data_IF_103166289900
#
_entry.id   IF_103166289900
#
_cell.length_a   1.000
_cell.length_b   1.000
_cell.length_c   1.000
_cell.angle_alpha   90.00
_cell.angle_beta   90.00
_cell.angle_gamma   90.00
#
_symmetry.space_group_name_H-M   'P 1'
#
loop_
_entity.id
_entity.type
_entity.pdbx_description
1 polymer ?
#
# COMPACT_ATOMS: atom_id res chain seq x y z
N UNK A 1 -12.12 14.63 -7.32
CA UNK A 1 -11.64 13.31 -6.21
C UNK A 1 -11.42 12.26 -7.43
N UNK A 2 -12.43 11.54 -7.99
CA UNK A 2 -12.00 10.02 -9.09
C UNK A 2 -11.11 10.42 -9.64
N UNK A 3 -10.88 11.48 -10.71
CA UNK A 3 -10.01 11.52 -11.49
C UNK A 3 -8.10 11.25 -10.81
N UNK A 4 -7.94 11.29 -9.59
CA UNK A 4 -6.79 11.73 -8.48
C UNK A 4 -6.60 9.99 -8.23
N UNK A 5 -7.90 9.43 -7.97
CA UNK A 5 -8.05 8.19 -7.74
C UNK A 5 -7.73 7.19 -8.79
N UNK A 6 -7.90 7.32 -10.31
CA UNK A 6 -7.44 6.52 -11.11
C UNK A 6 -6.62 6.96 -11.90
N UNK A 7 -5.24 8.10 -11.33
CA UNK A 7 -3.76 8.65 -11.73
C UNK A 7 -3.10 7.60 -10.71
N UNK A 8 -3.41 8.31 -9.04
CA UNK A 8 -2.96 7.42 -8.54
C UNK A 8 -2.95 6.00 -8.35
N UNK A 9 -3.91 5.19 -8.38
CA UNK A 9 -4.16 4.01 -9.01
C UNK A 9 -3.62 3.06 -10.26
N UNK A 10 -3.59 4.09 -11.57
CA UNK A 10 -2.94 3.60 -12.43
C UNK A 10 -1.29 3.59 -11.74
N UNK A 11 -0.58 4.82 -11.55
CA UNK A 11 0.55 4.59 -11.57
C UNK A 11 1.02 3.82 -10.45
N UNK A 12 0.04 3.57 -9.18
CA UNK A 12 0.58 2.57 -8.04
C UNK A 12 0.45 1.12 -8.66
N UNK A 13 -0.57 1.29 -9.54
CA UNK A 13 -0.75 -0.24 -10.49
C UNK A 13 0.70 -0.44 -11.87
N UNK A 14 0.64 0.51 -12.43
CA UNK A 14 1.97 0.51 -12.99
C UNK A 14 3.19 0.56 -12.18
N UNK A 15 3.86 1.42 -11.26
CA UNK A 15 5.44 1.00 -10.28
C UNK A 15 4.91 -0.81 -9.60
N UNK A 16 3.72 -1.11 -9.53
CA UNK A 16 3.56 -3.30 -9.07
C UNK A 16 3.95 -3.73 -10.39
N UNK A 17 4.01 -3.71 -11.16
CA UNK A 17 4.21 -4.31 -12.41
C UNK A 17 5.74 -4.47 -12.50
N UNK A 18 6.23 -3.02 -12.47
CA UNK A 18 7.61 -2.91 -12.84
C UNK A 18 8.22 -3.70 -11.41
N UNK A 19 7.91 -3.39 -10.43
CA UNK A 19 8.59 -4.58 -9.28
C UNK A 19 8.71 -5.78 -9.36
N UNK A 20 7.35 -6.28 -10.48
CA UNK A 20 7.81 -7.20 -10.77
C UNK A 20 9.26 -8.09 -11.37
N UNK A 21 9.65 -7.42 -12.11
CA UNK A 21 10.41 -7.66 -12.99
C UNK A 21 12.31 -7.55 -11.59
N UNK A 22 12.09 -6.87 -10.60
CA UNK A 22 13.04 -6.40 -9.72
C UNK A 22 12.95 -7.82 -8.95
N UNK A 23 12.03 -8.51 -8.48
CA UNK A 23 11.96 -9.32 -7.63
C UNK A 23 12.99 -10.02 -7.31
N UNK A 24 13.54 -11.07 -8.03
CA UNK A 24 15.12 -11.95 -8.27
C UNK A 24 16.10 -11.36 -7.72
N UNK A 25 16.32 -9.88 -8.12
CA UNK A 25 17.37 -9.27 -7.76
C UNK A 25 17.59 -8.70 -5.92
N UNK A 26 16.44 -8.93 -5.55
CA UNK A 26 15.97 -8.12 -4.13
C UNK A 26 16.69 -9.51 -2.94
N UNK A 27 16.99 -8.71 -1.88
CA UNK A 27 17.15 -9.84 -0.85
C UNK A 27 16.17 -10.83 -0.56
N UNK A 28 15.53 -10.30 -0.06
CA UNK A 28 13.93 -11.20 -0.13
C UNK A 28 12.85 -11.14 -1.24
N UNK A 29 12.96 -12.16 -2.22
CA UNK A 29 12.60 -12.23 -3.35
C UNK A 29 10.85 -12.31 -2.90
N UNK A 30 10.66 -13.23 -1.81
CA UNK A 30 9.21 -13.41 -1.17
C UNK A 30 8.47 -12.35 -0.98
N UNK A 31 9.57 -11.13 -0.20
CA UNK A 31 8.84 -10.13 0.27
C UNK A 31 8.47 -8.77 -0.98
N UNK A 32 9.76 -9.07 -2.23
CA UNK A 32 9.18 -8.57 -3.43
C UNK A 32 7.78 -8.84 -3.82
N UNK A 33 7.74 -10.30 -4.07
CA UNK A 33 6.47 -10.72 -4.51
C UNK A 33 5.37 -10.54 -3.99
N UNK A 34 5.31 -10.04 -2.15
CA UNK A 34 4.39 -9.05 -1.37
C UNK A 34 4.22 -7.60 -2.56
N UNK A 35 5.73 -7.09 -2.74
CA UNK A 35 5.24 -5.85 -2.98
C UNK A 35 4.67 -5.54 -4.57
N UNK A 36 4.70 -6.31 -5.44
CA UNK A 36 4.29 -6.34 -6.68
C UNK A 36 2.97 -6.52 -6.52
N UNK A 37 2.78 -8.10 -5.84
CA UNK A 37 1.01 -7.51 -5.39
C UNK A 37 0.14 -6.57 -4.33
N UNK A 38 0.94 -6.10 -4.01
CA UNK A 38 0.33 -4.88 -3.05
C UNK A 38 0.37 -3.69 -3.95
N UNK A 39 1.25 -3.44 -4.73
CA UNK A 39 0.96 -2.38 -6.13
C UNK A 39 0.20 -2.61 -7.12
N UNK A 40 -0.44 -4.04 -7.12
CA UNK A 40 -1.02 -4.18 -8.35
C UNK A 40 -2.55 -4.19 -7.77
N UNK A 41 -2.74 -4.94 -6.30
CA UNK A 41 -3.81 -4.81 -5.53
C UNK A 41 -4.47 -3.82 -5.31
N UNK A 42 -3.35 -3.14 -4.63
CA UNK A 42 -4.04 -1.41 -4.07
C UNK A 42 -4.10 -0.47 -5.42
N UNK A 43 -3.38 -0.69 -6.48
CA UNK A 43 -3.62 0.42 -8.08
C UNK A 43 -5.00 0.14 -8.56
N UNK A 44 -5.17 -0.81 -8.44
CA UNK A 44 -6.78 -1.55 -8.68
C UNK A 44 -7.93 -1.36 -8.14
N UNK A 45 -7.94 -1.07 -6.65
CA UNK A 45 -8.68 -0.96 -5.20
C UNK A 45 -9.08 0.84 -5.66
N UNK A 46 -7.71 1.74 -5.58
CA UNK A 46 -7.75 2.80 -6.07
C UNK A 46 -8.56 3.22 -7.18
N UNK A 47 -8.21 2.26 -8.41
CA UNK A 47 -9.47 2.62 -9.71
C UNK A 47 -10.72 1.93 -8.92
N UNK A 48 -10.93 1.42 -8.42
CA UNK A 48 -12.81 0.80 -7.66
C UNK A 48 -12.99 1.74 -7.28
N UNK A 49 -12.25 2.31 -6.24
CA UNK A 49 -13.15 3.85 -5.78
C UNK A 49 -13.39 4.54 -6.29
N UNK A 50 -12.46 4.90 -7.25
CA UNK A 50 -12.61 5.76 -8.17
C UNK A 50 -13.92 5.70 -9.41
N UNK A 51 -14.62 4.44 -10.04
CA UNK A 51 -15.59 3.93 -10.18
C UNK A 51 -16.94 4.00 -9.41
N UNK A 52 -16.54 3.84 -7.61
CA UNK A 52 -17.72 3.68 -6.75
C UNK A 52 -17.99 5.46 -6.69
N UNK A 53 -17.54 6.13 -6.58
CA UNK A 53 -17.15 7.41 -6.04
C UNK A 53 -18.51 8.13 -6.56
N UNK A 54 -19.05 8.26 -7.42
CA UNK A 54 -20.39 8.85 -7.59
C UNK A 54 -21.42 7.96 -6.83
N UNK A 55 -21.50 7.34 -6.38
CA UNK A 55 -22.02 6.38 -5.57
C UNK A 55 -21.72 7.24 -3.95
N UNK A 56 -20.76 8.17 -3.78
CA UNK A 56 -20.33 8.04 -1.98
C UNK A 56 -21.04 9.36 -2.06
N UNK A 57 -22.01 9.62 -0.48
CA UNK A 57 -22.49 11.24 -0.26
C UNK A 57 -21.71 11.58 1.09
N UNK A 58 -20.86 12.07 1.08
CA UNK A 58 -19.57 12.43 1.77
C UNK A 58 -19.86 14.37 1.82
N UNK A 59 -19.26 14.66 2.56
CA UNK A 59 -18.70 16.31 2.76
C UNK A 59 -17.41 16.35 2.14
N UNK A 60 -17.19 17.19 1.78
CA UNK A 60 -15.97 17.52 1.06
C UNK A 60 -14.84 17.23 1.90
N UNK A 61 -14.82 17.60 3.22
CA UNK A 61 -13.65 17.30 3.78
C UNK A 61 -13.49 16.11 4.33
N UNK A 62 -14.88 14.88 4.34
CA UNK A 62 -14.58 13.68 4.24
C UNK A 62 -13.84 13.23 2.95
N UNK A 63 -14.39 13.56 1.79
CA UNK A 63 -13.66 13.60 0.46
C UNK A 63 -12.28 13.03 0.54
N UNK A 64 -11.82 14.50 0.83
CA UNK A 64 -10.58 14.77 1.27
C UNK A 64 -9.27 13.85 1.67
N UNK A 65 -9.74 13.72 3.03
CA UNK A 65 -9.22 12.97 3.67
C UNK A 65 -9.50 11.45 3.18
N UNK A 66 -10.71 10.63 2.83
CA UNK A 66 -10.68 9.28 2.45
C UNK A 66 -9.37 9.21 1.12
N UNK A 67 -9.34 10.18 0.44
CA UNK A 67 -8.50 10.05 -0.55
C UNK A 67 -7.15 9.97 -0.19
N UNK A 68 -7.25 11.20 0.53
CA UNK A 68 -5.32 11.51 1.12
C UNK A 68 -5.32 10.02 2.06
N UNK A 69 -6.19 9.19 2.53
CA UNK A 69 -5.75 7.73 3.96
C UNK A 69 -5.23 6.86 2.76
N UNK A 70 -6.43 6.43 1.55
CA UNK A 70 -5.92 5.55 0.50
C UNK A 70 -4.88 5.73 -0.19
N UNK A 71 -4.94 6.99 -0.94
CA UNK A 71 -3.36 6.91 -1.57
C UNK A 71 -2.24 6.67 -0.69
N UNK A 72 -1.90 7.12 0.54
CA UNK A 72 -1.47 6.75 1.36
C UNK A 72 -0.90 5.51 1.75
N UNK A 73 -2.21 4.96 2.25
CA UNK A 73 -2.05 3.76 2.49
C UNK A 73 -1.48 2.50 1.38
N UNK A 74 -1.99 2.77 0.06
CA UNK A 74 -1.67 1.82 -0.92
C UNK A 74 0.06 2.36 -1.34
N UNK A 75 0.73 3.58 -1.89
CA UNK A 75 1.94 3.66 -1.63
C UNK A 75 2.94 2.99 -0.10
N UNK A 76 2.45 3.50 0.98
CA UNK A 76 2.91 2.78 1.77
C UNK A 76 2.94 1.43 1.68
N UNK A 77 2.18 0.90 1.31
CA UNK A 77 2.31 -0.16 1.53
C UNK A 77 3.11 -0.76 0.60
N UNK A 78 2.68 -0.92 -0.75
CA UNK A 78 3.85 -1.14 -1.76
C UNK A 78 5.88 -0.45 -1.47
N UNK A 79 5.50 0.77 -0.77
CA UNK A 79 6.87 0.98 -0.22
C UNK A 79 7.37 0.17 0.85
N UNK A 80 6.68 0.22 1.80
CA UNK A 80 7.40 -0.85 3.18
C UNK A 80 7.28 -2.28 2.88
N UNK A 81 6.49 -3.15 1.89
CA UNK A 81 7.00 -4.23 1.48
C UNK A 81 8.44 -4.59 0.35
N UNK A 82 8.44 -2.84 -0.18
CA UNK A 82 10.12 -3.00 -1.19
C UNK A 82 11.07 -2.74 -0.53
N UNK A 83 10.79 -2.06 0.56
CA UNK A 83 11.94 -1.76 1.40
C UNK A 83 12.74 -2.81 2.13
N UNK A 84 11.14 -3.37 2.74
CA UNK A 84 11.26 -4.96 3.73
C UNK A 84 11.93 -5.99 2.42
N UNK A 85 11.56 -6.38 1.06
CA UNK A 85 12.47 -6.92 0.60
C UNK A 85 13.71 -6.46 0.01
N UNK A 86 14.52 -5.52 -0.27
CA UNK A 86 15.43 -5.03 -0.21
C UNK A 86 16.49 -5.00 0.77
N UNK A 87 16.11 -4.59 2.09
CA UNK A 87 16.47 -5.15 3.17
C UNK A 87 16.80 -6.18 4.07
N UNK A 88 15.61 -7.19 3.67
CA UNK A 88 15.59 -8.04 4.45
C UNK A 88 14.78 -8.17 5.40
N UNK A 89 14.15 -7.12 5.97
CA UNK A 89 13.71 -6.56 6.57
C UNK A 89 12.29 -6.54 7.28
N UNK A 90 10.95 -6.46 7.87
CA UNK A 90 10.18 -6.87 8.29
C UNK A 90 9.35 -7.78 8.95
N UNK A 91 10.32 -8.46 9.92
CA UNK A 91 10.46 -10.14 10.67
C UNK A 91 9.17 -9.56 11.74
N UNK A 92 8.92 -8.63 12.18
CA UNK A 92 8.15 -8.42 13.21
C UNK A 92 6.79 -8.50 12.72
N UNK A 93 6.49 -7.80 11.69
CA UNK A 93 4.96 -7.61 11.03
C UNK A 93 4.36 -8.84 10.32
N UNK A 94 5.88 -9.09 9.24
CA UNK A 94 5.30 -9.81 8.18
C UNK A 94 6.53 -11.21 8.45
N UNK A 95 6.17 -11.66 9.53
CA UNK A 95 7.06 -13.05 9.50
C UNK A 95 7.55 -14.33 8.50
N UNK A 96 6.10 -14.42 8.27
CA UNK A 96 6.07 -15.51 6.82
C UNK A 96 6.76 -15.06 5.34
N UNK A 97 6.79 -14.05 5.11
CA UNK A 97 7.34 -13.31 4.26
C UNK A 97 9.04 -12.80 4.39
N UNK A 98 9.25 -13.07 5.58
CA UNK A 98 10.45 -12.58 6.34
C UNK A 98 11.57 -13.41 6.36
N UNK A 99 10.58 -14.91 6.81
CA UNK A 99 11.93 -15.54 7.02
C UNK A 99 12.99 -15.55 8.04
N UNK A 100 14.05 -15.97 7.83
CA UNK A 100 15.22 -16.08 8.61
C UNK A 100 15.50 -14.78 8.36
N UNK A 101 15.29 -13.45 7.73
CA UNK A 101 15.45 -12.47 7.29
C UNK A 101 15.85 -11.35 8.36
N UNK A 102 16.96 -10.85 9.07
CA UNK A 102 17.04 -10.02 9.95
C UNK A 102 17.56 -8.67 9.44
N UNK A 103 16.89 -7.56 9.50
CA UNK A 103 17.84 -5.87 9.32
C UNK A 103 18.60 -5.22 10.44
N UNK A 104 19.14 -4.29 10.27
CA UNK A 104 19.49 -3.39 11.57
C UNK A 104 17.96 -2.89 12.34
N UNK A 105 18.01 -2.58 13.55
CA UNK A 105 17.05 -1.90 14.27
C UNK A 105 16.42 -0.76 13.28
N UNK A 106 17.02 0.51 12.91
CA UNK A 106 16.50 1.07 12.09
C UNK A 106 15.60 0.59 11.35
N UNK A 107 16.35 0.02 9.86
CA UNK A 107 15.82 -0.47 9.04
C UNK A 107 14.66 -1.34 9.12
N UNK A 108 14.19 -2.41 10.06
CA UNK A 108 13.31 -3.13 10.82
C UNK A 108 11.84 -1.88 11.57
N UNK A 109 12.28 -0.62 12.03
CA UNK A 109 11.45 0.67 12.48
C UNK A 109 10.86 1.06 11.17
N UNK A 110 11.45 1.57 10.53
CA UNK A 110 10.69 2.28 9.36
C UNK A 110 9.98 1.13 8.49
N UNK A 111 10.42 0.36 8.28
CA UNK A 111 9.46 -1.19 7.55
C UNK A 111 8.29 -1.02 8.79
N UNK A 112 8.10 -1.31 9.84
CA UNK A 112 6.92 -1.42 11.02
C UNK A 112 6.31 -0.50 11.26
N UNK A 113 7.18 0.94 11.21
CA UNK A 113 6.51 2.48 11.13
C UNK A 113 5.34 2.33 9.93
N UNK A 114 5.85 1.82 9.07
CA UNK A 114 4.67 2.34 7.34
C UNK A 114 4.10 1.21 7.39
N UNK A 115 3.91 -0.40 8.04
CA UNK A 115 3.28 -0.78 8.13
C UNK A 115 2.55 -0.82 9.04
N UNK A 116 2.44 -0.54 10.49
CA UNK A 116 1.65 0.24 11.37
C UNK A 116 0.64 1.68 10.85
N UNK A 117 1.22 2.65 10.07
CA UNK A 117 0.82 3.22 9.82
C UNK A 117 0.03 3.53 8.93
N UNK A 118 -0.05 2.56 7.74
CA UNK A 118 -0.57 2.16 6.63
C UNK A 118 -2.11 1.46 6.88
N UNK A 119 -1.77 0.75 8.21
CA UNK A 119 -2.96 -0.62 8.30
C UNK A 119 -3.95 0.49 9.07
N UNK A 120 -3.77 1.87 9.75
CA UNK A 120 -4.53 2.47 10.62
C UNK A 120 -5.26 3.19 9.15
N UNK A 121 -4.61 3.56 8.30
CA UNK A 121 -5.06 4.52 6.80
C UNK A 121 -6.04 3.92 6.34
N UNK A 122 -5.66 2.58 6.00
CA UNK A 122 -6.57 1.73 5.19
C UNK A 122 -7.29 1.29 5.61
N UNK A 123 -8.09 1.15 6.61
CA UNK A 123 -9.18 0.70 8.02
C UNK A 123 -9.93 1.96 8.00
N UNK A 124 -9.19 3.05 8.45
CA UNK A 124 -10.04 4.42 8.44
C UNK A 124 -10.68 4.67 7.26
N UNK A 125 -9.91 4.33 6.56
CA UNK A 125 -10.32 5.02 5.19
C UNK A 125 -11.84 4.61 4.11
N UNK A 126 -11.43 2.73 4.42
CA UNK A 126 -12.50 2.21 3.98
C UNK A 126 -13.85 2.30 5.16
N UNK A 127 -13.65 2.69 6.19
CA UNK A 127 -14.65 2.60 7.65
C UNK A 127 -15.55 4.34 6.79
N UNK A 128 -14.95 5.03 6.16
CA UNK A 128 -15.25 6.36 5.58
C UNK A 128 -16.27 6.36 4.25
N UNK A 129 -15.70 5.20 3.34
CA UNK A 129 -15.84 4.47 2.33
C UNK A 129 -17.16 4.21 2.66
N UNK A 130 -17.66 3.40 3.37
CA UNK A 130 -18.80 2.37 3.93
C UNK A 130 -19.49 3.30 4.49
N UNK A 131 -19.02 4.46 5.28
CA UNK A 131 -20.43 5.24 5.97
C UNK A 131 -20.70 6.60 4.50
N UNK A 132 -20.11 6.28 3.68
CA UNK A 132 -20.63 7.49 2.53
C UNK A 132 -21.69 6.69 2.00
N UNK A 133 -21.56 5.50 1.88
CA UNK A 133 -22.36 5.10 1.25
C UNK A 133 -23.69 4.94 0.92
#
# INVERSE_FOLDING_TARGET
MQTLLFTFGLVLFLIGLLTGFAGPALTNPRMALSSHLEGVLNGMFLVLVGLLWPHLNLPHAWQVVTVVLLVYAGYANWLATLLAAAWGAGRKLAPIAAGTHQASAAKEGVVTFLFLSLAVAIVAGVVIIIVGL
#
